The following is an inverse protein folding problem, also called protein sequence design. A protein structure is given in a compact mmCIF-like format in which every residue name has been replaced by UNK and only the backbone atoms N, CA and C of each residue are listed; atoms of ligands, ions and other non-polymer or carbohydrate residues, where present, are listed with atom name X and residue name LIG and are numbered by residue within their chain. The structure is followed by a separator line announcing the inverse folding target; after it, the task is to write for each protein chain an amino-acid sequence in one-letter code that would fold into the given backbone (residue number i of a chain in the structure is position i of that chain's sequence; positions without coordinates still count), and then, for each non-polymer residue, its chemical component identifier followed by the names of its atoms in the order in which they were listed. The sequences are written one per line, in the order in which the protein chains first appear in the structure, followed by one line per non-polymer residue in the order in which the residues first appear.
data_IF_889420117222
#
_entry.id   IF_889420117222
#
_cell.length_a   1.000
_cell.length_b   1.000
_cell.length_c   1.000
_cell.angle_alpha   90.00
_cell.angle_beta   90.00
_cell.angle_gamma   90.00
#
_symmetry.space_group_name_H-M   'P 1'
#
loop_
_entity.id
_entity.type
_entity.pdbx_description
1 polymer ?
#
# COMPACT_ATOMS: atom_id res chain seq x y z
N UNK A 1 -0.77 -21.20 -9.06
CA UNK A 1 -1.88 -20.26 -9.76
C UNK A 1 -2.93 -19.63 -8.86
N UNK A 2 -3.24 -18.69 -9.49
CA UNK A 2 -4.34 -17.79 -8.03
C UNK A 2 -5.65 -17.33 -9.26
N UNK A 3 -6.54 -17.28 -8.31
CA UNK A 3 -7.99 -17.12 -8.79
C UNK A 3 -8.86 -16.63 -7.81
N UNK A 4 -9.37 -15.19 -8.11
CA UNK A 4 -10.46 -14.27 -7.32
C UNK A 4 -11.07 -13.35 -8.00
N UNK A 5 -12.62 -12.98 -7.12
CA UNK A 5 -13.36 -12.23 -7.59
C UNK A 5 -13.28 -11.17 -6.45
N UNK A 6 -13.37 -9.77 -7.19
CA UNK A 6 -13.44 -8.22 -6.64
C UNK A 6 -14.24 -7.46 -6.80
N UNK A 7 -14.72 -6.58 -6.11
CA UNK A 7 -15.64 -5.74 -6.38
C UNK A 7 -14.99 -4.23 -6.78
N UNK A 8 -15.03 -3.67 -7.74
CA UNK A 8 -14.43 -2.73 -8.68
C UNK A 8 -14.23 -1.67 -8.00
N UNK A 9 -15.07 -1.07 -6.98
CA UNK A 9 -14.46 -0.03 -6.12
C UNK A 9 -13.28 -0.40 -4.93
N UNK A 10 -13.65 -1.58 -4.38
CA UNK A 10 -12.69 -2.66 -3.46
C UNK A 10 -11.28 -2.45 -4.27
N UNK A 11 -11.41 -2.77 -5.22
CA UNK A 11 -9.76 -3.13 -6.29
C UNK A 11 -9.14 -1.66 -6.07
N UNK A 12 -9.60 -0.72 -6.77
CA UNK A 12 -9.47 0.75 -7.33
C UNK A 12 -8.72 1.32 -6.30
N UNK A 13 -9.57 1.12 -5.04
CA UNK A 13 -9.23 1.27 -3.88
C UNK A 13 -7.74 0.78 -3.25
N UNK A 14 -7.97 -0.74 -3.52
CA UNK A 14 -6.16 -0.98 -3.17
C UNK A 14 -5.59 -0.95 -3.44
N UNK A 15 -5.49 -0.56 -4.84
CA UNK A 15 -4.29 -0.33 -5.79
C UNK A 15 -4.26 1.16 -6.25
N UNK A 16 -4.82 1.96 -5.80
CA UNK A 16 -5.26 3.53 -5.48
C UNK A 16 -3.81 4.01 -3.90
N UNK A 17 -3.96 3.02 -3.21
CA UNK A 17 -3.07 3.16 -1.95
C UNK A 17 -1.87 2.36 -2.32
N UNK A 18 -1.79 1.38 -2.62
CA UNK A 18 -0.80 0.31 -2.79
C UNK A 18 0.27 1.01 -4.17
N UNK A 19 -0.08 1.78 -5.50
CA UNK A 19 0.41 2.19 -6.08
C UNK A 19 1.26 3.30 -5.93
N UNK A 20 0.67 3.86 -4.85
CA UNK A 20 1.14 5.37 -4.31
C UNK A 20 2.73 5.54 -3.51
N UNK A 21 2.77 3.86 -3.31
CA UNK A 21 4.17 3.44 -2.02
C UNK A 21 5.25 3.19 -3.14
N UNK A 22 4.83 2.47 -4.37
CA UNK A 22 5.38 1.82 -5.21
C UNK A 22 6.45 2.20 -5.46
N UNK A 23 7.82 2.26 -5.56
CA UNK A 23 9.34 3.07 -6.05
C UNK A 23 9.40 2.48 -7.48
N UNK A 24 8.92 3.92 -8.21
CA UNK A 24 9.09 3.78 -9.84
C UNK A 24 10.53 4.27 -10.10
N UNK A 25 11.62 5.10 -9.22
CA UNK A 25 12.95 5.86 -9.92
C UNK A 25 13.87 4.97 -9.11
N UNK A 26 13.42 4.00 -8.17
CA UNK A 26 14.61 3.59 -7.56
C UNK A 26 15.55 2.50 -8.37
N UNK A 27 16.81 1.77 -7.81
CA UNK A 27 17.34 1.26 -8.48
C UNK A 27 16.94 -0.99 -8.25
N UNK A 28 15.72 -0.72 -7.83
CA UNK A 28 15.00 -2.18 -7.78
C UNK A 28 13.87 -2.27 -8.30
N UNK A 29 13.60 -3.16 -9.63
CA UNK A 29 12.46 -2.67 -10.56
C UNK A 29 11.56 -3.55 -10.15
N UNK A 30 11.55 -4.35 -9.32
CA UNK A 30 10.35 -4.92 -8.21
C UNK A 30 9.87 -3.99 -7.93
N UNK A 31 9.98 -3.28 -7.08
CA UNK A 31 9.44 -2.13 -5.96
C UNK A 31 8.60 -1.52 -6.83
N UNK A 32 8.67 -1.18 -8.27
CA UNK A 32 7.51 -0.63 -9.25
C UNK A 32 6.46 -1.78 -9.16
N UNK A 33 6.34 -3.01 -8.60
CA UNK A 33 5.01 -3.94 -8.74
C UNK A 33 4.21 -3.70 -7.22
N UNK A 34 3.20 -4.35 -7.38
CA UNK A 34 2.14 -4.23 -5.99
C UNK A 34 2.06 -5.71 -6.14
N UNK A 35 2.62 -6.41 -4.84
CA UNK A 35 2.32 -7.47 -4.48
C UNK A 35 0.42 -7.89 -4.31
N UNK A 36 0.24 -9.11 -4.85
CA UNK A 36 -1.32 -9.40 -4.71
C UNK A 36 -1.12 -10.72 -4.21
N UNK A 37 -1.85 -11.06 -2.85
CA UNK A 37 -1.72 -12.62 -2.31
C UNK A 37 -3.11 -12.64 -1.57
N UNK A 38 -3.06 -13.99 -1.69
CA UNK A 38 -4.68 -14.44 -0.95
C UNK A 38 -3.95 -14.69 0.28
N UNK A 39 -5.41 -14.34 1.50
CA UNK A 39 -5.35 -14.16 2.61
C UNK A 39 -6.42 -15.13 3.41
N UNK A 40 -6.52 -16.54 2.73
CA UNK A 40 -7.52 -17.21 2.77
C UNK A 40 -9.02 -17.04 1.66
N UNK A 41 -10.16 -17.77 2.07
CA UNK A 41 -10.79 -17.70 1.24
C UNK A 41 -11.79 -16.24 0.75
N UNK A 42 -11.86 -15.40 1.58
CA UNK A 42 -12.66 -14.76 1.95
C UNK A 42 -11.73 -13.21 1.62
N UNK A 43 -10.49 -12.83 1.34
CA UNK A 43 -9.60 -11.88 1.61
C UNK A 43 -8.45 -11.89 0.21
N UNK A 44 -7.97 -10.85 -0.28
CA UNK A 44 -6.97 -10.31 -0.81
C UNK A 44 -6.40 -9.36 -0.06
N UNK A 45 -4.77 -9.47 -0.37
CA UNK A 45 -3.88 -8.23 0.14
C UNK A 45 -3.55 -7.42 -1.34
N UNK A 46 -3.08 -6.11 -1.26
CA UNK A 46 -2.31 -5.24 -2.15
C UNK A 46 -1.68 -4.71 -1.45
N UNK A 47 0.32 -5.06 -1.53
CA UNK A 47 1.11 -4.88 -0.77
C UNK A 47 2.11 -3.61 -1.74
N UNK A 48 2.80 -3.09 -1.17
CA UNK A 48 3.60 -2.17 -1.81
C UNK A 48 4.80 -1.42 -0.87
N UNK A 49 6.06 -1.36 -1.75
CA UNK A 49 7.12 -0.85 -0.54
C UNK A 49 8.10 -0.45 -1.30
N UNK A 50 8.94 1.23 -0.47
CA UNK A 50 10.31 0.82 -0.85
C UNK A 50 11.49 0.96 -0.16
N UNK A 51 10.81 -0.17 0.50
CA UNK A 51 11.79 -0.71 1.36
C UNK A 51 11.65 0.60 2.87
N UNK A 52 11.12 1.77 2.85
CA UNK A 52 11.41 2.62 3.89
C UNK A 52 9.90 2.45 4.63
N UNK A 53 9.28 2.37 4.10
CA UNK A 53 7.32 2.78 3.91
C UNK A 53 6.94 1.72 3.08
N UNK A 54 5.94 0.80 3.70
CA UNK A 54 5.40 0.08 2.92
C UNK A 54 3.79 -0.29 3.07
N UNK A 55 2.54 -0.36 2.67
CA UNK A 55 1.25 -0.32 3.03
C UNK A 55 1.01 -1.32 2.84
N UNK A 56 0.22 -2.63 2.95
CA UNK A 56 -0.49 -3.36 3.31
C UNK A 56 -2.10 -3.02 3.17
N UNK A 57 -2.33 -3.79 2.20
CA UNK A 57 -3.78 -3.20 2.12
C UNK A 57 -5.30 -4.34 1.38
N UNK A 58 -5.90 -5.12 3.05
CA UNK A 58 -6.28 -6.23 3.03
C UNK A 58 -7.78 -6.02 2.67
N UNK A 59 -8.39 -6.67 1.48
CA UNK A 59 -10.02 -6.23 0.91
C UNK A 59 -10.33 -7.59 0.69
N UNK A 60 -12.14 -7.62 1.04
CA UNK A 60 -12.82 -8.55 0.96
C UNK A 60 -12.59 -8.85 -0.50
N UNK A 61 -13.09 -10.29 -0.79
CA UNK A 61 -12.64 -10.74 -2.38
C UNK A 61 -13.14 -11.87 -1.89
N UNK A 62 -13.61 -13.01 -3.39
CA UNK A 62 -14.36 -14.08 -3.42
C UNK A 62 -12.68 -15.01 -3.69
N UNK A 63 -11.86 -16.03 -3.27
CA UNK A 63 -10.97 -16.68 -3.52
C UNK A 63 -11.27 -18.18 -4.35
N UNK A 64 -11.17 -17.69 -5.50
CA UNK A 64 -11.37 -19.79 -5.85
C UNK A 64 -9.86 -20.57 -5.72
N UNK A 65 -8.76 -19.69 -6.17
CA UNK A 65 -7.68 -20.35 -6.09
C UNK A 65 -6.81 -19.92 -5.22
N UNK A 66 -5.85 -20.17 -4.43
CA UNK A 66 -4.90 -18.97 -3.61
C UNK A 66 -3.92 -19.26 -3.97
N UNK A 67 -2.77 -18.03 -4.04
CA UNK A 67 -1.68 -18.05 -4.15
C UNK A 67 -1.59 -16.64 -4.47
N UNK A 68 -0.54 -16.29 -5.38
CA UNK A 68 0.02 -14.61 -5.55
C UNK A 68 0.61 -14.37 -6.46
N UNK A 69 0.82 -13.32 -6.98
CA UNK A 69 1.58 -12.41 -8.03
C UNK A 69 2.39 -11.23 -8.21
N UNK A 70 2.90 -10.79 -8.76
CA UNK A 70 3.53 -9.20 -8.37
C UNK A 70 3.45 -8.71 -9.99
N UNK A 71 2.82 -7.56 -10.11
CA UNK A 71 2.30 -6.71 -11.14
C UNK A 71 2.80 -5.34 -10.94
N UNK A 72 3.17 -4.58 -12.38
CA UNK A 72 3.45 -2.82 -12.52
C UNK A 72 1.81 -2.40 -11.88
N UNK A 73 2.19 -1.40 -10.92
CA UNK A 73 1.43 -0.87 -9.39
C UNK A 73 0.59 0.18 -10.41
N UNK A 74 1.11 0.76 -11.38
CA UNK A 74 0.55 2.14 -12.20
C UNK A 74 -0.50 1.25 -13.07
N UNK A 75 0.07 0.20 -13.65
CA UNK A 75 -0.33 0.06 -15.10
C UNK A 75 -0.97 -0.87 -14.42
N UNK A 76 -1.56 -1.99 -13.71
CA UNK A 76 -2.75 -2.30 -12.85
C UNK A 76 -3.91 -0.85 -12.26
N UNK A 77 -3.01 0.23 -11.68
CA UNK A 77 -4.25 0.89 -11.20
C UNK A 77 -5.21 1.53 -12.45
N UNK A 78 -4.59 1.86 -13.54
CA UNK A 78 -5.07 2.49 -14.75
C UNK A 78 -5.93 1.35 -15.69
N UNK A 79 -5.69 0.51 -15.40
CA UNK A 79 -6.53 -0.89 -16.09
C UNK A 79 -7.91 -0.59 -14.83
N UNK A 80 -7.70 -0.84 -13.78
CA UNK A 80 -8.54 -1.09 -12.91
C UNK A 80 -10.00 0.10 -12.69
N UNK A 81 -9.25 1.61 -13.23
CA UNK A 81 -9.92 2.70 -13.51
C UNK A 81 -10.93 3.09 -14.55
N UNK A 82 -10.63 2.22 -15.70
CA UNK A 82 -11.28 1.71 -17.01
C UNK A 82 -12.34 0.74 -17.04
N UNK A 83 -12.58 0.29 -16.53
CA UNK A 83 -13.08 -0.97 -15.79
C UNK A 83 -14.65 -0.46 -15.59
N UNK A 84 -15.58 -1.10 -16.33
CA UNK A 84 -17.15 -1.05 -16.17
C UNK A 84 -17.71 -2.12 -15.14
N UNK A 85 -17.53 -2.96 -15.21
CA UNK A 85 -18.13 -3.82 -14.21
C UNK A 85 -17.91 -3.62 -12.85
N UNK A 86 -19.02 -4.09 -12.04
CA UNK A 86 -19.18 -4.04 -10.80
C UNK A 86 -18.04 -5.19 -10.47
N UNK A 87 -17.94 -6.34 -10.77
CA UNK A 87 -16.93 -7.68 -10.40
C UNK A 87 -15.94 -7.55 -11.35
N UNK A 88 -14.78 -8.14 -10.98
CA UNK A 88 -13.49 -8.18 -11.72
C UNK A 88 -13.35 -9.41 -11.31
N UNK A 89 -12.48 -10.06 -12.28
CA UNK A 89 -11.89 -11.14 -12.31
C UNK A 89 -10.35 -11.35 -12.30
N UNK A 90 -9.52 -11.49 -11.24
CA UNK A 90 -8.17 -11.69 -11.38
C UNK A 90 -7.67 -12.90 -11.17
N UNK A 91 -7.04 -13.76 -12.38
CA UNK A 91 -6.25 -14.93 -12.53
C UNK A 91 -5.11 -14.76 -12.96
N UNK A 92 -3.74 -15.07 -11.98
CA UNK A 92 -2.79 -16.19 -12.61
C UNK A 92 -2.53 -16.67 -13.02
N UNK A 93 -2.12 -16.73 -14.35
CA UNK A 93 -1.91 -18.16 -15.71
C UNK A 93 -0.54 -18.53 -15.26
N UNK A 94 -0.40 -19.37 -16.43
CA UNK A 94 1.11 -19.83 -16.17
C UNK A 94 2.40 -18.72 -16.91
N UNK A 95 3.33 -18.59 -17.15
CA UNK A 95 4.53 -17.49 -16.65
C UNK A 95 4.53 -16.27 -16.49
N UNK A 96 3.42 -16.33 -15.30
CA UNK A 96 2.96 -15.24 -14.38
C UNK A 96 1.79 -13.81 -15.08
N UNK A 97 1.53 -14.65 -16.16
CA UNK A 97 0.50 -13.67 -16.37
C UNK A 97 -0.54 -13.11 -15.48
N UNK A 98 -1.03 -12.28 -15.51
CA UNK A 98 -2.30 -12.08 -14.56
C UNK A 98 -3.46 -11.37 -15.96
N UNK A 99 -4.10 -12.49 -15.90
CA UNK A 99 -5.70 -12.14 -16.93
C UNK A 99 -6.63 -11.21 -15.92
N UNK A 100 -7.41 -10.49 -16.07
CA UNK A 100 -8.27 -9.10 -15.72
C UNK A 100 -9.17 -9.32 -16.63
N UNK A 101 -10.19 -10.05 -16.53
CA UNK A 101 -11.60 -10.06 -17.23
C UNK A 101 -13.04 -8.73 -15.93
N UNK A 102 -13.59 -8.15 -17.32
CA UNK A 102 -14.79 -6.87 -16.39
C UNK A 102 -15.51 -7.35 -17.11
N UNK A 103 -17.22 -8.03 -17.10
CA UNK A 103 -17.74 -7.83 -18.22
C UNK A 103 -17.27 -8.21 -19.40
N UNK A 104 -16.96 -7.27 -20.52
CA UNK A 104 -16.75 -7.84 -21.78
C UNK A 104 -15.30 -7.71 -22.22
N UNK A 105 -14.55 -6.66 -20.89
CA UNK A 105 -13.08 -6.41 -21.27
C UNK A 105 -12.48 -8.04 -20.58
N UNK A 106 -11.37 -7.84 -21.04
CA UNK A 106 -10.13 -8.66 -20.74
C UNK A 106 -8.93 -7.86 -21.01
N UNK A 107 -7.89 -7.90 -20.16
CA UNK A 107 -6.61 -7.77 -20.50
C UNK A 107 -6.09 -8.69 -20.24
N UNK A 108 -4.80 -9.14 -20.27
CA UNK A 108 -3.24 -9.62 -19.77
C UNK A 108 -2.28 -8.90 -19.68
N UNK A 109 -1.87 -9.04 -18.23
CA UNK A 109 -0.28 -7.83 -18.11
C UNK A 109 0.48 -8.72 -17.11
N UNK A 110 1.53 -8.84 -17.49
CA UNK A 110 3.00 -9.49 -17.52
C UNK A 110 2.89 -9.20 -15.78
N UNK A 111 3.39 -10.23 -15.17
CA UNK A 111 3.65 -10.70 -13.67
C UNK A 111 4.71 -10.85 -13.73
N UNK A 112 5.20 -11.07 -12.07
CA UNK A 112 6.43 -11.71 -12.17
C UNK A 112 6.19 -12.37 -10.83
N UNK A 113 7.29 -13.67 -10.67
CA UNK A 113 6.93 -14.51 -9.18
C UNK A 113 6.55 -13.27 -7.74
N UNK A 114 5.59 -14.00 -7.08
CA UNK A 114 5.75 -13.19 -5.50
C UNK A 114 6.87 -13.77 -4.51
N UNK A 115 7.54 -14.50 -5.17
CA UNK A 115 9.09 -14.96 -4.24
C UNK A 115 10.14 -14.03 -4.74
N UNK A 116 9.97 -13.20 -5.78
CA UNK A 116 10.98 -12.49 -5.97
C UNK A 116 10.48 -10.64 -5.13
N UNK A 117 9.74 -11.11 -5.25
CA UNK A 117 9.24 -9.59 -4.25
C UNK A 117 9.97 -9.47 -2.55
N UNK A 118 10.76 -8.47 -1.95
CA UNK A 118 11.09 -8.36 -0.93
C UNK A 118 9.70 -8.97 0.19
N UNK A 119 10.66 -9.19 1.80
CA UNK A 119 9.57 -9.59 2.30
C UNK A 119 8.63 -8.26 2.97
N UNK A 120 7.56 -8.76 3.27
CA UNK A 120 6.87 -7.32 3.44
C UNK A 120 7.11 -7.63 5.32
N UNK A 121 6.94 -6.73 5.84
CA UNK A 121 7.60 -6.64 7.36
C UNK A 121 6.28 -6.32 8.40
N UNK A 122 6.26 -7.89 9.27
CA UNK A 122 4.97 -7.91 9.65
C UNK A 122 5.47 -7.04 11.13
N UNK A 123 3.84 -6.75 11.44
CA UNK A 123 3.97 -6.13 13.17
C UNK A 123 3.23 -6.50 14.28
N UNK A 124 3.23 -7.98 14.00
CA UNK A 124 2.90 -9.17 14.99
C UNK A 124 3.55 -8.83 16.95
N UNK A 125 4.63 -8.32 16.93
CA UNK A 125 5.31 -8.19 18.20
C UNK A 125 5.06 -6.34 18.69
N UNK A 126 4.52 -5.72 18.27
CA UNK A 126 4.14 -4.00 18.68
C UNK A 126 3.33 -4.51 19.57
N UNK A 127 3.14 -3.30 20.43
CA UNK A 127 2.09 -2.61 21.32
C UNK A 127 1.59 -1.73 20.75
N UNK A 128 0.39 -1.45 20.76
CA UNK A 128 -0.11 -0.61 19.81
C UNK A 128 -0.93 0.28 20.66
N UNK A 129 -1.34 1.60 20.32
CA UNK A 129 -2.04 2.29 20.81
C UNK A 129 -3.50 2.48 19.98
N UNK A 130 -4.34 3.07 20.59
CA UNK A 130 -5.55 3.21 19.92
C UNK A 130 -5.69 5.04 19.49
N UNK A 131 -5.27 5.25 18.56
CA UNK A 131 -5.45 6.83 18.45
C UNK A 131 -6.47 7.45 17.39
N UNK A 132 -7.33 8.22 17.61
CA UNK A 132 -8.03 8.95 16.49
C UNK A 132 -7.41 9.10 14.83
N UNK A 133 -8.20 9.27 14.08
CA UNK A 133 -7.40 9.19 12.82
C UNK A 133 -7.63 10.63 12.44
N UNK A 134 -8.48 11.40 13.04
CA UNK A 134 -9.01 13.19 12.72
C UNK A 134 -8.00 13.42 13.44
N UNK A 135 -7.55 13.49 14.66
CA UNK A 135 -6.96 13.90 15.58
C UNK A 135 -5.53 13.41 15.42
N UNK A 136 -5.27 12.03 15.02
CA UNK A 136 -3.51 12.07 14.29
C UNK A 136 -3.22 12.96 12.88
N UNK A 137 -4.73 12.90 11.96
CA UNK A 137 -4.49 13.92 10.87
C UNK A 137 -4.03 15.52 11.20
N UNK A 138 -4.73 15.19 11.98
CA UNK A 138 -5.00 17.53 12.43
C UNK A 138 -3.24 17.95 13.50
N UNK A 139 -2.73 16.73 14.03
CA UNK A 139 -1.43 16.93 14.69
C UNK A 139 -0.24 16.58 13.48
N UNK A 140 -0.49 15.90 12.40
CA UNK A 140 0.36 16.04 11.50
C UNK A 140 0.21 17.03 10.75
N UNK A 141 -1.08 17.54 10.22
CA UNK A 141 -0.91 18.93 9.62
C UNK A 141 -0.85 19.76 10.28
N UNK A 142 -0.58 20.33 12.00
CA UNK A 142 0.24 21.24 12.67
C UNK A 142 1.59 21.38 12.87
N UNK A 143 1.83 20.23 12.59
CA UNK A 143 4.05 20.16 13.05
C UNK A 143 4.45 19.67 11.68
N UNK A 144 3.81 19.04 10.71
CA UNK A 144 4.67 18.67 9.68
C UNK A 144 5.70 19.53 8.83
N UNK A 145 4.69 21.24 8.60
CA UNK A 145 5.55 22.25 7.79
C UNK A 145 6.47 22.84 8.72
N UNK A 146 7.43 22.11 9.84
CA UNK A 146 7.70 23.06 10.69
C UNK A 146 9.70 21.64 10.40
N UNK A 147 9.18 20.50 9.82
CA UNK A 147 10.77 19.72 9.54
C UNK A 147 11.63 20.48 8.73
N UNK A 148 12.65 19.63 8.54
CA UNK A 148 13.90 20.56 7.69
C UNK A 148 13.37 20.05 6.23
N UNK A 149 13.57 20.17 5.12
CA UNK A 149 13.14 19.67 4.26
C UNK A 149 14.21 18.75 3.27
N UNK A 150 16.26 19.05 4.06
CA UNK A 150 16.76 17.82 3.61
C UNK A 150 16.97 17.03 3.96
N UNK A 151 17.63 16.09 3.85
CA UNK A 151 18.28 15.49 4.32
C UNK A 151 19.12 15.13 5.10
N UNK A 152 20.05 16.63 5.12
CA UNK A 152 21.75 16.79 5.94
C UNK A 152 20.92 16.52 7.63
N UNK A 153 20.08 16.64 7.96
CA UNK A 153 19.88 16.26 9.62
C UNK A 153 18.41 15.41 9.34
N UNK A 154 18.61 13.99 9.34
CA UNK A 154 17.64 13.32 9.59
C UNK A 154 16.78 13.33 10.36
N UNK A 155 17.42 13.31 11.19
CA UNK A 155 16.06 13.47 13.13
C UNK A 155 15.67 15.11 12.89
N UNK A 156 15.80 15.71 12.05
CA UNK A 156 14.99 17.01 12.17
C UNK A 156 14.00 16.83 10.66
N UNK A 157 14.83 16.11 9.80
CA UNK A 157 13.41 15.88 8.55
C UNK A 157 12.31 15.21 9.02
N UNK A 158 12.13 14.33 9.88
CA UNK A 158 10.89 13.80 10.85
C UNK A 158 10.48 14.57 11.84
N UNK A 159 9.07 13.92 12.23
CA UNK A 159 8.43 14.25 13.11
C UNK A 159 8.37 13.42 14.85
N UNK A 160 8.84 14.10 15.64
CA UNK A 160 8.74 13.30 16.65
C UNK A 160 7.58 12.47 16.84
N UNK A 161 6.42 11.80 17.74
CA UNK A 161 5.61 11.13 17.87
C UNK A 161 5.51 10.68 19.24
N UNK A 162 5.00 10.75 19.92
CA UNK A 162 5.11 10.25 21.38
C UNK A 162 3.14 10.20 21.95
N UNK A 163 3.12 8.73 22.02
CA UNK A 163 1.45 8.39 22.77
C UNK A 163 1.90 6.96 23.75
N UNK A 164 0.62 7.80 24.66
CA UNK A 164 0.57 7.00 26.13
C UNK A 164 -0.34 6.12 25.80
N UNK A 165 -1.22 5.91 24.79
CA UNK A 165 -2.74 6.03 24.83
C UNK A 165 -4.17 6.52 25.41
N UNK A 166 -3.35 7.55 26.14
CA UNK A 166 -4.38 8.52 26.36
C UNK A 166 -3.84 9.75 26.38
N UNK A 167 -2.87 10.23 25.82
CA UNK A 167 -2.12 11.64 25.61
C UNK A 167 -1.23 11.02 23.99
N UNK A 168 -1.61 12.18 23.09
CA UNK A 168 -0.50 11.95 21.80
C UNK A 168 0.40 13.36 21.76
N UNK A 169 1.29 13.66 21.78
CA UNK A 169 2.41 14.70 21.91
C UNK A 169 3.31 13.97 19.94
N UNK A 170 3.21 15.67 19.44
CA UNK A 170 3.84 15.93 18.13
C UNK A 170 4.89 17.39 18.49
N UNK A 171 5.90 16.84 17.95
CA UNK A 171 6.89 17.97 17.88
C UNK A 171 8.07 18.01 16.98
N UNK A 172 8.66 18.74 15.83
CA UNK A 172 9.10 19.27 14.97
C UNK A 172 9.72 20.49 14.88
N UNK A 173 10.91 20.18 13.83
CA UNK A 173 12.15 21.34 14.12
C UNK A 173 12.75 21.76 12.92
N UNK A 174 12.77 23.14 12.17
CA UNK A 174 13.90 22.81 11.41
C UNK A 174 15.49 23.78 11.71
N UNK A 175 15.54 24.04 13.23
CA UNK A 175 16.32 24.49 14.06
C UNK A 175 16.21 26.23 14.11
N UNK A 176 15.28 26.75 13.38
CA UNK A 176 14.52 27.71 13.78
C UNK A 176 13.25 28.17 14.00
N UNK A 177 12.33 27.21 14.00
CA UNK A 177 11.17 27.43 14.43
C UNK A 177 10.82 25.42 15.11
N UNK A 178 9.99 25.94 15.87
CA UNK A 178 9.50 24.59 16.91
C UNK A 178 7.92 24.78 16.47
N UNK A 179 7.39 23.35 15.97
CA UNK A 179 5.68 22.99 16.13
C UNK A 179 5.79 22.15 17.15
N UNK A 180 5.02 22.39 17.97
CA UNK A 180 4.61 21.42 19.21
C UNK A 180 2.66 21.39 19.37
N UNK A 181 1.66 20.35 19.21
CA UNK A 181 0.61 19.76 19.06
C UNK A 181 0.68 18.75 20.14
N UNK A 182 -0.54 18.67 21.15
CA UNK A 182 -0.59 17.54 22.39
C UNK A 182 -1.76 17.52 22.86
#
# INVERSE_FOLDING_TARGET
MMDFRIDKNSLQRGLYLAHGIADRKGSMPILANVLIRSEGPDRISFSATDLKVTVVVSLPAKVEQEGGVTVGARQLFEIAKGLSSDEVLLRRTENNWLEIKSGRAQFNVVGMSEREYPKIPSVAAAELSLVDSKVLTEMIGKTAFSILQDDTRPHLASILFECDGKRACMVSTDGHRLSKVG
#
